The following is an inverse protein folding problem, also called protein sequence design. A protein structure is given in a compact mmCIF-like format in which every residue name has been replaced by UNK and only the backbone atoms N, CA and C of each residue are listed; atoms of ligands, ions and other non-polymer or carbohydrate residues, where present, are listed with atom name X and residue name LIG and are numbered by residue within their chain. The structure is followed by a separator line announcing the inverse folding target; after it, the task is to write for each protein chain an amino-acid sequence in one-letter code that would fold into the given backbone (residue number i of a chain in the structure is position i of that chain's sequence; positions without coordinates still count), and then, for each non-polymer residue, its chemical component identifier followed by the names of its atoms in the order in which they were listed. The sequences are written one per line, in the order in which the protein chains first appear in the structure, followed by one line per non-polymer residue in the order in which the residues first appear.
data_IF_550274857490
#
_entry.id   IF_550274857490
#
_cell.length_a   1.000
_cell.length_b   1.000
_cell.length_c   1.000
_cell.angle_alpha   90.00
_cell.angle_beta   90.00
_cell.angle_gamma   90.00
#
_symmetry.space_group_name_H-M   'P 1'
#
loop_
_entity.id
_entity.type
_entity.pdbx_description
1 polymer ?
#
# COMPACT_ATOMS: atom_id res chain seq x y z
N UNK A 1 -11.36 4.37 -5.95
CA UNK A 1 -10.21 5.11 -5.19
C UNK A 1 -10.64 6.22 -4.71
N UNK A 2 -10.05 6.59 -3.70
CA UNK A 2 -10.31 7.64 -3.19
C UNK A 2 -9.64 9.13 -3.27
N UNK A 3 -10.13 10.45 -3.99
CA UNK A 3 -9.19 10.76 -4.55
C UNK A 3 -10.26 12.32 -4.26
N UNK A 4 -8.98 12.88 -4.30
CA UNK A 4 -9.44 14.93 -3.79
C UNK A 4 -9.19 15.85 -4.99
N UNK A 5 -10.16 16.72 -5.11
CA UNK A 5 -9.58 17.83 -5.61
C UNK A 5 -9.03 18.94 -4.58
N UNK A 6 -8.74 20.07 -5.25
CA UNK A 6 -7.67 20.64 -4.71
C UNK A 6 -8.30 22.04 -3.69
N UNK A 7 -9.31 21.66 -3.88
CA UNK A 7 -10.18 22.61 -2.67
C UNK A 7 -10.37 21.49 -1.44
N UNK A 8 -10.90 20.23 -1.49
CA UNK A 8 -10.93 19.18 -0.18
C UNK A 8 -9.62 18.89 0.20
N UNK A 9 -8.44 18.74 -0.80
CA UNK A 9 -6.63 18.75 -0.70
C UNK A 9 -6.70 19.90 0.53
N UNK A 10 -7.06 21.18 0.55
CA UNK A 10 -6.65 22.32 1.40
C UNK A 10 -7.69 22.13 2.91
N UNK A 11 -9.07 21.88 2.27
CA UNK A 11 -9.73 21.60 3.65
C UNK A 11 -9.13 20.73 4.98
N UNK A 12 -8.44 19.80 3.69
CA UNK A 12 -8.38 18.26 4.85
C UNK A 12 -6.64 18.68 4.93
N UNK A 13 -6.03 19.14 4.54
CA UNK A 13 -4.68 19.20 4.47
C UNK A 13 -3.55 20.34 4.89
N UNK A 14 -4.62 21.36 4.22
CA UNK A 14 -4.30 23.21 4.07
C UNK A 14 -3.16 23.12 3.27
N UNK A 15 -3.49 22.20 1.79
CA UNK A 15 -2.33 22.68 1.14
C UNK A 15 -3.41 23.37 -0.17
N UNK A 16 -2.11 23.90 -0.64
CA UNK A 16 -2.48 24.80 -1.92
C UNK A 16 -2.23 24.06 -3.07
N UNK A 17 -3.43 24.75 -4.21
CA UNK A 17 -3.63 24.57 -5.29
C UNK A 17 -2.33 24.60 -6.19
N UNK A 18 -1.81 25.28 -5.45
CA UNK A 18 -0.22 25.59 -6.30
C UNK A 18 0.96 24.48 -5.63
N UNK A 19 0.71 24.36 -4.50
CA UNK A 19 1.59 23.52 -3.87
C UNK A 19 1.30 21.99 -4.58
N UNK A 20 0.23 21.51 -4.75
CA UNK A 20 0.45 19.89 -5.57
C UNK A 20 0.36 20.07 -6.54
N UNK A 21 0.39 21.27 -7.41
CA UNK A 21 0.77 21.39 -9.17
C UNK A 21 2.63 21.01 -9.32
N UNK A 22 2.88 21.66 -8.13
CA UNK A 22 4.29 21.95 -7.72
C UNK A 22 4.94 20.24 -7.42
N UNK A 23 4.04 19.53 -6.95
CA UNK A 23 4.54 17.99 -6.58
C UNK A 23 4.62 17.53 -7.64
N UNK A 24 3.70 17.56 -8.39
CA UNK A 24 3.42 17.15 -9.94
C UNK A 24 4.37 17.21 -10.68
N UNK A 25 4.95 18.65 -11.28
CA UNK A 25 5.87 18.89 -11.66
C UNK A 25 7.44 18.41 -11.31
N UNK A 26 7.10 17.89 -10.02
CA UNK A 26 8.63 17.52 -9.35
C UNK A 26 8.20 16.12 -9.78
N UNK A 27 7.32 15.72 -9.73
CA UNK A 27 7.44 14.11 -9.93
C UNK A 27 7.16 13.26 -8.23
N UNK A 28 6.64 13.75 -8.02
CA UNK A 28 6.18 13.74 -6.24
C UNK A 28 4.63 13.12 -6.16
N UNK A 29 3.58 13.28 -6.68
CA UNK A 29 2.62 12.89 -7.13
C UNK A 29 2.01 12.88 -8.50
N UNK A 30 0.78 12.02 -8.90
CA UNK A 30 0.47 11.71 -10.16
C UNK A 30 -0.68 12.58 -9.98
N UNK A 31 -1.70 12.89 -11.07
CA UNK A 31 -2.65 13.48 -11.13
C UNK A 31 -3.87 12.71 -12.25
N UNK A 32 -4.70 11.93 -11.26
CA UNK A 32 -5.43 11.43 -12.45
C UNK A 32 -6.80 12.60 -12.91
N UNK A 33 -6.79 12.69 -14.40
CA UNK A 33 -7.95 13.33 -14.94
C UNK A 33 -9.26 12.87 -15.36
N UNK A 34 -10.18 13.74 -14.80
CA UNK A 34 -11.63 13.54 -15.35
C UNK A 34 -11.97 14.17 -16.86
N UNK A 35 -12.60 13.45 -17.43
CA UNK A 35 -13.46 13.66 -18.81
C UNK A 35 -13.12 15.10 -19.12
N UNK A 36 -13.66 15.76 -17.95
CA UNK A 36 -13.80 16.94 -18.23
C UNK A 36 -11.98 17.78 -18.05
N UNK A 37 -10.99 17.16 -17.91
CA UNK A 37 -9.65 17.37 -18.28
C UNK A 37 -8.94 18.27 -16.68
N UNK A 38 -10.32 17.81 -15.17
CA UNK A 38 -10.07 18.26 -14.04
C UNK A 38 -8.70 17.65 -13.54
N UNK A 39 -8.04 18.09 -13.04
CA UNK A 39 -6.63 17.17 -11.74
C UNK A 39 -7.38 16.36 -10.60
N UNK A 40 -6.92 15.16 -10.03
CA UNK A 40 -7.76 15.23 -8.97
C UNK A 40 -6.34 14.35 -8.39
N UNK A 41 -6.11 14.03 -6.98
CA UNK A 41 -4.92 13.74 -6.56
C UNK A 41 -5.65 12.49 -5.48
N UNK A 42 -4.98 11.19 -5.49
CA UNK A 42 -5.19 10.19 -4.50
C UNK A 42 -4.84 10.59 -3.09
N UNK A 43 -5.53 10.05 -2.07
CA UNK A 43 -5.63 10.12 -0.52
C UNK A 43 -3.99 10.17 0.18
N UNK A 44 -3.91 9.16 -0.31
CA UNK A 44 -2.79 8.04 -0.09
C UNK A 44 -1.43 8.59 -0.67
N UNK A 45 -1.52 8.94 -1.83
CA UNK A 45 -0.12 10.18 -2.31
C UNK A 45 0.36 11.05 -1.57
N UNK A 46 -0.93 12.16 -0.94
CA UNK A 46 -0.81 13.20 0.01
C UNK A 46 -0.52 12.96 1.07
N UNK A 47 -1.35 11.86 1.58
CA UNK A 47 -0.63 11.27 2.97
C UNK A 47 0.72 10.66 3.18
N UNK A 48 0.87 10.12 2.24
CA UNK A 48 2.26 9.31 2.19
C UNK A 48 3.44 10.76 2.10
N UNK A 49 2.97 11.89 1.13
CA UNK A 49 3.99 12.71 1.17
C UNK A 49 4.15 13.61 2.23
N UNK A 50 3.08 13.69 3.43
CA UNK A 50 2.98 14.58 4.67
C UNK A 50 3.63 13.29 5.69
N UNK A 51 3.98 12.26 5.08
CA UNK A 51 4.68 11.25 6.21
C UNK A 51 3.64 10.77 7.43
N UNK A 52 2.16 10.86 6.92
CA UNK A 52 0.74 10.54 7.61
C UNK A 52 0.27 8.97 7.62
N UNK A 53 1.05 8.30 6.31
CA UNK A 53 0.72 6.97 6.50
C UNK A 53 2.79 6.61 6.67
N UNK A 54 2.08 5.40 7.90
CA UNK A 54 3.45 4.77 8.37
C UNK A 54 3.63 3.83 6.92
N UNK A 55 4.81 3.71 6.67
CA UNK A 55 5.79 3.15 5.73
C UNK A 55 4.49 1.58 6.22
N UNK A 56 3.81 1.16 5.26
CA UNK A 56 3.56 -0.40 5.98
C UNK A 56 4.29 -1.07 5.15
N UNK A 57 5.30 -1.83 6.78
CA UNK A 57 6.02 -2.60 5.92
C UNK A 57 5.52 -3.53 4.86
N UNK A 58 6.14 -4.23 4.06
CA UNK A 58 5.66 -4.91 2.83
C UNK A 58 5.33 -6.23 3.40
N UNK A 59 4.30 -6.67 3.62
CA UNK A 59 4.18 -7.98 4.17
C UNK A 59 4.57 -9.67 2.93
N UNK A 60 6.04 -9.45 3.47
CA UNK A 60 6.57 -11.14 2.72
C UNK A 60 7.08 -12.04 2.93
N UNK A 61 5.58 -12.21 4.00
CA UNK A 61 6.28 -13.56 4.69
C UNK A 61 6.30 -14.76 3.88
N UNK A 62 6.61 -15.46 3.13
CA UNK A 62 6.54 -17.07 2.01
C UNK A 62 7.02 -17.86 2.77
N UNK A 63 6.35 -18.83 3.16
CA UNK A 63 6.29 -20.12 3.62
C UNK A 63 6.57 -21.26 2.80
N UNK A 64 7.58 -22.12 2.59
CA UNK A 64 8.24 -23.05 2.01
C UNK A 64 8.06 -24.33 2.62
N UNK A 65 7.18 -25.57 2.33
CA UNK A 65 7.37 -26.78 2.80
C UNK A 65 7.25 -27.90 1.95
N UNK A 66 8.31 -28.44 2.02
CA UNK A 66 8.27 -29.82 0.50
C UNK A 66 8.75 -31.20 1.29
N UNK A 67 8.57 -32.47 0.99
CA UNK A 67 8.89 -33.43 1.14
C UNK A 67 9.26 -34.38 0.11
N UNK A 68 9.94 -35.20 0.37
CA UNK A 68 11.10 -36.11 -0.36
C UNK A 68 10.23 -37.21 -1.29
N UNK A 69 9.26 -37.22 -0.84
CA UNK A 69 8.25 -38.88 -1.71
C UNK A 69 6.47 -38.46 -1.31
N UNK A 70 5.80 -38.64 -2.58
CA UNK A 70 4.77 -38.55 -1.52
C UNK A 70 3.77 -39.10 -0.45
N UNK A 71 4.12 -40.38 -0.20
CA UNK A 71 4.08 -41.12 0.52
C UNK A 71 4.15 -40.49 2.23
N UNK A 72 4.91 -38.90 1.96
CA UNK A 72 5.49 -38.56 3.29
C UNK A 72 4.05 -37.26 3.09
N UNK A 73 3.00 -36.90 2.38
CA UNK A 73 1.97 -36.35 2.68
C UNK A 73 1.81 -35.48 3.62
N UNK A 74 1.39 -35.96 4.75
CA UNK A 74 1.01 -36.15 6.40
C UNK A 74 1.92 -35.01 6.61
N UNK A 75 3.57 -36.01 6.81
CA UNK A 75 4.46 -34.84 7.17
C UNK A 75 4.53 -33.31 6.47
N UNK A 76 3.97 -33.06 5.29
CA UNK A 76 4.08 -32.07 4.33
C UNK A 76 2.82 -30.93 5.17
N UNK A 77 1.50 -31.60 5.49
CA UNK A 77 0.78 -30.56 6.30
C UNK A 77 1.14 -30.98 7.69
N UNK A 78 1.64 -31.23 8.07
CA UNK A 78 2.00 -31.00 9.80
C UNK A 78 2.98 -29.92 9.44
N UNK A 79 4.05 -29.66 8.61
CA UNK A 79 5.11 -28.64 8.10
C UNK A 79 4.56 -27.72 8.05
N UNK A 80 3.39 -27.38 6.97
CA UNK A 80 2.98 -26.54 7.12
C UNK A 80 2.10 -25.63 8.16
N UNK A 81 1.30 -26.94 8.82
CA UNK A 81 0.98 -26.04 9.55
C UNK A 81 1.45 -25.69 10.46
N UNK A 82 2.82 -26.33 11.16
CA UNK A 82 4.02 -25.83 12.08
C UNK A 82 4.80 -24.49 11.59
N UNK A 83 4.45 -24.06 10.53
CA UNK A 83 4.90 -22.99 9.62
C UNK A 83 4.09 -21.52 10.00
N UNK A 84 2.96 -21.86 9.82
CA UNK A 84 1.50 -21.38 9.78
C UNK A 84 1.33 -20.38 11.57
N UNK A 85 1.80 -21.67 11.96
CA UNK A 85 1.36 -21.73 13.46
C UNK A 85 2.38 -20.71 13.82
N UNK A 86 3.67 -20.62 13.98
CA UNK A 86 4.76 -20.18 13.77
C UNK A 86 4.96 -18.52 13.44
N UNK A 87 4.15 -18.43 12.47
CA UNK A 87 4.39 -17.28 11.68
C UNK A 87 3.21 -15.99 12.38
N UNK A 88 1.85 -16.97 13.27
CA UNK A 88 0.69 -16.25 13.43
C UNK A 88 1.01 -15.97 15.05
N UNK A 89 2.12 -16.93 15.68
CA UNK A 89 2.66 -16.58 17.02
C UNK A 89 3.41 -15.29 17.54
N UNK A 90 3.98 -14.60 16.09
CA UNK A 90 5.01 -13.36 16.40
C UNK A 90 4.17 -12.13 16.81
N UNK A 91 4.17 -11.99 18.14
CA UNK A 91 3.44 -10.91 18.91
C UNK A 91 4.36 -10.13 18.63
#
# INVERSE_FOLDING_TARGET
MNVNNYKKAKELYDISRITLINWEKKGLITSVRTSKGRRRYKKEDIEKLLGMLEEKPKPKVVLYARVSTKKQEEYLKNQIKKLEEYTNFQE
#
